data_IF_474462793492
#
_entry.id   IF_474462793492
#
_cell.length_a   1.000
_cell.length_b   1.000
_cell.length_c   1.000
_cell.angle_alpha   90.00
_cell.angle_beta   90.00
_cell.angle_gamma   90.00
#
_symmetry.space_group_name_H-M   'P 1'
#
loop_
_entity.id
_entity.type
_entity.pdbx_description
1 polymer ?
#
# COMPACT_ATOMS: atom_id res chain seq x y z
N UNK A 1 2.02 -3.45 8.66
CA UNK A 1 3.13 -4.69 8.76
C UNK A 1 2.49 -5.97 8.31
N UNK A 2 3.62 -6.79 7.77
CA UNK A 2 3.23 -7.82 6.05
C UNK A 2 4.05 -9.02 6.65
N UNK A 3 3.50 -9.05 8.02
CA UNK A 3 3.72 -10.41 8.24
C UNK A 3 2.73 -11.51 7.75
N UNK A 4 3.24 -12.75 7.38
CA UNK A 4 2.70 -13.33 6.10
C UNK A 4 1.31 -14.41 6.85
N UNK A 5 0.45 -13.53 6.17
CA UNK A 5 -1.12 -14.72 6.43
C UNK A 5 -1.65 -13.91 7.75
N UNK A 6 -0.83 -12.99 8.25
CA UNK A 6 -1.31 -12.40 9.60
C UNK A 6 -0.92 -10.71 9.41
N UNK A 7 -1.29 -10.00 8.31
CA UNK A 7 -0.81 -8.33 8.27
C UNK A 7 -1.42 -7.80 9.91
N UNK A 8 -0.63 -7.04 10.54
CA UNK A 8 -1.36 -6.29 11.15
C UNK A 8 -1.34 -4.76 11.01
N UNK A 9 -2.11 -3.88 12.39
CA UNK A 9 -2.34 -3.04 11.14
C UNK A 9 -2.48 -2.14 12.61
N UNK A 10 -1.84 -0.49 12.55
CA UNK A 10 -3.16 0.43 13.72
C UNK A 10 -4.72 0.40 12.86
N UNK A 11 -5.06 0.70 13.93
CA UNK A 11 -6.71 0.89 14.00
C UNK A 11 -6.93 2.27 12.84
N UNK A 12 -6.05 3.22 12.88
CA UNK A 12 -6.74 4.42 12.21
C UNK A 12 -5.86 3.96 10.68
N UNK A 13 -5.27 3.06 10.39
CA UNK A 13 -5.00 2.62 8.63
C UNK A 13 -5.79 1.41 8.91
N UNK A 14 -6.67 0.83 9.11
CA UNK A 14 -7.77 -0.50 8.64
C UNK A 14 -8.97 -0.31 8.83
N UNK A 15 -9.17 0.70 9.74
CA UNK A 15 -10.96 0.84 10.04
C UNK A 15 -11.37 2.20 9.34
N UNK A 16 -12.47 1.84 8.65
CA UNK A 16 -13.59 2.81 8.05
C UNK A 16 -14.78 2.50 8.32
N UNK A 17 -15.31 3.85 9.06
CA UNK A 17 -16.49 3.93 8.78
C UNK A 17 -17.41 4.72 8.53
N UNK A 18 -18.52 4.41 7.84
CA UNK A 18 -19.18 5.43 6.23
C UNK A 18 -19.75 6.56 7.35
N UNK A 19 -19.56 7.73 7.13
CA UNK A 19 -20.85 8.85 7.86
C UNK A 19 -19.55 9.21 8.90
N UNK A 20 -18.20 8.60 9.44
CA UNK A 20 -17.37 9.21 10.41
C UNK A 20 -16.08 9.52 9.50
N UNK A 21 -15.69 8.87 8.86
CA UNK A 21 -14.32 8.46 8.68
C UNK A 21 -14.42 9.38 7.14
N UNK A 22 -13.39 9.96 6.94
CA UNK A 22 -13.61 11.17 5.59
C UNK A 22 -12.82 10.00 4.46
N UNK A 23 -12.97 10.53 3.45
CA UNK A 23 -12.65 9.93 2.09
C UNK A 23 -10.78 9.71 1.76
N UNK A 24 -10.22 10.70 2.52
CA UNK A 24 -8.92 10.72 2.57
C UNK A 24 -8.38 9.67 3.81
N UNK A 25 -9.43 9.16 4.79
CA UNK A 25 -8.88 8.08 5.60
C UNK A 25 -8.77 7.07 4.77
N UNK A 26 -10.45 6.76 3.86
CA UNK A 26 -11.09 5.73 3.35
C UNK A 26 -9.71 5.73 1.99
N UNK A 27 -9.17 6.59 1.51
CA UNK A 27 -7.66 6.41 0.31
C UNK A 27 -6.90 5.62 1.27
N UNK A 28 -6.30 6.30 2.37
CA UNK A 28 -5.27 5.94 3.42
C UNK A 28 -5.39 4.32 3.52
N UNK A 29 -6.60 4.29 4.51
CA UNK A 29 -6.97 2.51 4.44
C UNK A 29 -6.65 1.63 3.63
N UNK A 30 -7.59 2.33 1.99
CA UNK A 30 -6.91 0.78 0.72
C UNK A 30 -5.69 1.39 0.32
N UNK A 31 -5.29 2.04 0.62
CA UNK A 31 -3.81 2.46 -0.19
C UNK A 31 -2.87 1.12 0.99
N UNK A 32 -2.72 1.42 2.28
CA UNK A 32 -1.73 0.63 3.03
C UNK A 32 -2.27 -0.90 3.19
N UNK A 33 -3.64 -1.25 2.91
CA UNK A 33 -4.27 -2.73 2.89
C UNK A 33 -3.51 -2.97 1.05
N UNK A 34 -3.30 -2.61 0.21
CA UNK A 34 -2.65 -2.60 -1.30
C UNK A 34 -1.19 -3.31 -0.82
N UNK A 35 -0.42 -2.06 -0.27
CA UNK A 35 1.24 -1.93 -0.12
C UNK A 35 1.46 -3.59 0.84
N UNK A 36 0.51 -3.63 1.95
CA UNK A 36 0.57 -4.99 2.74
C UNK A 36 0.63 -6.12 2.14
N UNK A 37 -0.47 -6.28 1.03
CA UNK A 37 -1.31 -7.27 0.41
C UNK A 37 0.20 -7.48 -0.79
N UNK A 38 0.98 -6.84 -0.95
CA UNK A 38 1.69 -6.70 -1.97
C UNK A 38 3.19 -7.43 -1.88
N UNK A 39 3.17 -7.46 -0.50
CA UNK A 39 4.26 -8.04 0.31
C UNK A 39 4.18 -9.31 0.39
N UNK A 40 2.93 -9.74 0.41
CA UNK A 40 2.91 -11.25 0.25
C UNK A 40 3.28 -11.84 -0.66
N UNK A 41 3.71 -11.25 -2.17
CA UNK A 41 4.84 -11.57 -3.10
C UNK A 41 6.34 -10.94 -2.90
N UNK A 42 6.35 -9.78 -2.69
CA UNK A 42 7.44 -9.06 -2.79
C UNK A 42 7.95 -8.48 -0.89
N UNK A 43 8.64 -9.76 -0.69
CA UNK A 43 9.11 -9.08 0.51
C UNK A 43 9.03 -10.95 1.40
N UNK A 44 7.65 -11.34 1.58
CA UNK A 44 7.34 -12.38 1.93
C UNK A 44 7.90 -13.61 0.87
N UNK A 45 7.49 -13.91 -0.45
CA UNK A 45 7.63 -14.84 -1.13
C UNK A 45 9.05 -14.51 -2.09
N UNK A 46 9.47 -13.49 -2.01
CA UNK A 46 10.73 -13.25 -2.62
C UNK A 46 11.18 -12.27 -1.84
N UNK A 47 12.13 -12.90 -1.24
CA UNK A 47 12.67 -11.74 -0.15
C UNK A 47 13.53 -11.43 -0.48
N UNK A 48 14.59 -9.95 -0.25
CA UNK A 48 15.80 -8.94 -0.48
C UNK A 48 16.81 -9.95 0.47
N UNK A 49 18.26 -10.13 -0.29
CA UNK A 49 19.27 -11.08 0.35
C UNK A 49 19.81 -10.24 1.97
N UNK A 50 19.84 -9.17 1.25
CA UNK A 50 20.35 -8.02 2.92
C UNK A 50 19.78 -6.68 3.06
N UNK A 51 19.54 -6.17 3.82
CA UNK A 51 18.99 -4.87 4.23
C UNK A 51 19.01 -3.76 3.23
N UNK A 52 20.95 -3.87 2.82
CA UNK A 52 20.42 -2.60 1.60
C UNK A 52 20.10 -2.33 0.29
N UNK A 53 19.50 -4.10 0.13
CA UNK A 53 18.23 -4.33 -0.59
C UNK A 53 17.00 -3.93 -0.88
N UNK A 54 16.26 -3.48 0.51
CA UNK A 54 15.05 -3.90 0.85
C UNK A 54 14.02 -2.53 0.23
N UNK A 55 14.77 -2.16 -0.99
CA UNK A 55 14.02 -1.40 -2.08
C UNK A 55 13.52 -2.31 -2.49
N UNK A 56 13.82 -3.62 -2.88
CA UNK A 56 13.24 -4.80 -3.49
C UNK A 56 12.03 -5.39 -2.77
N UNK A 57 11.73 -5.00 -1.87
CA UNK A 57 10.09 -5.40 -0.91
C UNK A 57 9.38 -3.79 -0.97
N UNK A 58 9.52 -3.04 -0.11
CA UNK A 58 9.24 -1.95 -0.06
C UNK A 58 9.09 -0.97 -1.20
N UNK A 59 9.91 -0.89 -2.19
CA UNK A 59 9.68 -0.30 -3.56
C UNK A 59 8.26 -1.06 -4.42
N UNK A 60 8.96 -2.58 -4.22
CA UNK A 60 7.84 -3.02 -5.18
C UNK A 60 6.49 -2.98 -4.40
N UNK A 61 6.37 -3.10 -2.99
CA UNK A 61 4.98 -2.78 -2.49
C UNK A 61 4.33 -2.18 -3.50
N UNK A 62 5.23 -0.25 -2.68
CA UNK A 62 4.53 1.18 -3.05
C UNK A 62 4.35 1.07 -4.62
N UNK A 63 5.19 0.06 -5.54
CA UNK A 63 4.72 0.79 -7.11
C UNK A 63 2.95 -0.66 -7.04
N UNK A 64 3.54 -1.64 -6.75
CA UNK A 64 2.23 -2.43 -6.77
C UNK A 64 1.29 -1.89 -6.31
N UNK A 65 0.85 -1.47 -4.88
CA UNK A 65 0.01 -0.46 -4.21
C UNK A 65 -0.72 0.10 -5.13
N UNK A 66 -0.50 0.83 -6.17
CA UNK A 66 -1.08 1.82 -7.01
C UNK A 66 -1.87 0.27 -8.24
N UNK A 67 -1.17 -0.48 -8.52
CA UNK A 67 -2.46 -1.44 -9.55
C UNK A 67 -3.08 -2.07 -8.52
N UNK A 68 -3.13 -2.40 -7.22
CA UNK A 68 -4.30 -3.05 -6.24
C UNK A 68 -5.22 -2.00 -5.83
N UNK A 69 -4.61 -0.49 -5.68
CA UNK A 69 -5.75 0.63 -5.70
C UNK A 69 -6.66 0.64 -7.22
N UNK A 70 -6.21 0.50 -8.11
CA UNK A 70 -6.73 0.70 -9.34
C UNK A 70 -8.20 -0.20 -9.79
N UNK A 71 -7.48 -1.91 -9.33
CA UNK A 71 -8.51 -2.73 -9.50
C UNK A 71 -9.34 -3.00 -8.51
N UNK A 72 -9.20 -2.18 -6.89
CA UNK A 72 -10.23 -2.22 -6.34
C UNK A 72 -11.37 -0.88 -5.73
N UNK A 73 -10.58 0.17 -6.08
CA UNK A 73 -11.12 1.22 -5.85
C UNK A 73 -10.41 2.71 -6.86
N UNK A 74 -11.10 2.22 -8.27
CA UNK A 74 -10.31 3.18 -9.14
C UNK A 74 -10.77 4.59 -9.77
N UNK A 75 -11.92 4.85 -8.53
CA UNK A 75 -12.18 6.34 -8.54
C UNK A 75 -11.47 7.03 -7.24
N UNK A 76 -10.33 6.69 -7.23
CA UNK A 76 -8.97 7.77 -6.24
C UNK A 76 -7.90 7.92 -7.28
N UNK A 77 -8.32 7.69 -8.71
CA UNK A 77 -7.87 7.62 -9.42
C UNK A 77 -5.92 7.76 -9.46
N UNK A 78 -5.80 6.16 -9.12
CA UNK A 78 -4.58 5.83 -8.64
C UNK A 78 -3.31 6.20 -9.81
N UNK A 79 -3.48 6.34 -10.77
CA UNK A 79 -2.31 6.46 -11.51
C UNK A 79 -1.83 7.99 -11.76
N UNK A 80 -2.96 8.64 -11.33
CA UNK A 80 -2.24 10.24 -11.75
C UNK A 80 -1.70 10.93 -10.09
N UNK A 81 -2.48 9.62 -9.11
CA UNK A 81 -1.82 9.88 -7.73
C UNK A 81 -0.09 9.32 -7.79
N UNK A 82 0.16 7.83 -8.67
CA UNK A 82 1.38 8.03 -8.89
C UNK A 82 2.34 8.88 -9.51
N UNK A 83 1.63 9.65 -9.99
CA UNK A 83 3.05 11.16 -10.65
C UNK A 83 3.22 12.09 -9.70
N UNK A 84 1.86 12.16 -9.00
CA UNK A 84 1.83 13.35 -7.54
C UNK A 84 2.84 12.70 -6.24
N UNK A 85 2.60 11.85 -6.13
CA UNK A 85 3.36 10.88 -5.14
C UNK A 85 4.94 10.78 -5.41
N UNK A 86 5.28 10.22 -6.80
CA UNK A 86 6.52 10.25 -6.87
C UNK A 86 7.15 11.67 -7.25
N UNK A 87 6.53 12.63 -7.76
CA UNK A 87 7.03 14.21 -7.57
C UNK A 87 7.36 14.68 -6.37
N UNK A 88 6.39 14.52 -5.08
CA UNK A 88 6.74 15.15 -4.25
C UNK A 88 7.65 14.09 -2.81
N UNK A 89 8.39 13.14 -3.43
CA UNK A 89 9.32 12.25 -3.16
C UNK A 89 10.84 12.55 -3.61
N UNK A 90 10.73 13.46 -4.68
CA UNK A 90 12.30 13.52 -5.10
C UNK A 90 12.88 14.90 -4.86
#
# INVERSE_FOLDING_TARGET
MENWGLNTYREELFMYYKGVSTEANRAQVASVLAHELSHQWFGNLVTCKWWSDIWLNEGFASYWMYFGLDASVPEFDPHNRFHIDSLAAA
#
